data_IF_758308997730
#
_entry.id   IF_758308997730
#
_cell.length_a   1.000
_cell.length_b   1.000
_cell.length_c   1.000
_cell.angle_alpha   90.00
_cell.angle_beta   90.00
_cell.angle_gamma   90.00
#
_symmetry.space_group_name_H-M   'P 1'
#
loop_
_entity.id
_entity.type
_entity.pdbx_description
1 polymer ?
#
# COMPACT_ATOMS: atom_id res chain seq x y z
N UNK A 1 -3.80 -2.37 44.81
CA UNK A 1 -5.22 -2.20 44.33
C UNK A 1 -5.57 -2.15 42.92
N UNK A 2 -6.59 -3.33 42.67
CA UNK A 2 -7.68 -3.66 41.79
C UNK A 2 -8.29 -2.03 41.38
N UNK A 3 -8.54 -2.10 40.11
CA UNK A 3 -9.51 -1.00 40.05
C UNK A 3 -10.14 -1.84 38.19
N UNK A 4 -10.99 -2.46 38.17
CA UNK A 4 -12.02 -3.08 37.43
C UNK A 4 -12.34 -1.75 36.44
N UNK A 5 -12.60 -1.59 34.98
CA UNK A 5 -12.94 -0.85 34.47
C UNK A 5 -14.33 -1.23 34.12
N UNK A 6 -15.25 -1.33 34.66
CA UNK A 6 -16.56 -1.50 33.75
C UNK A 6 -17.62 -0.63 32.95
N UNK A 7 -17.45 0.20 31.82
CA UNK A 7 -17.71 0.92 31.31
C UNK A 7 -17.74 1.16 29.95
N UNK A 8 -18.45 0.73 28.71
CA UNK A 8 -18.01 1.55 27.12
C UNK A 8 -17.65 3.07 27.58
N UNK A 9 -18.34 3.59 28.01
CA UNK A 9 -17.77 4.66 28.12
C UNK A 9 -16.92 5.85 28.50
N UNK A 10 -15.83 4.94 29.53
CA UNK A 10 -14.52 5.30 29.44
C UNK A 10 -13.46 5.69 28.42
N UNK A 11 -13.44 4.84 27.01
CA UNK A 11 -12.70 4.87 26.01
C UNK A 11 -12.97 6.40 25.28
N UNK A 12 -14.19 6.56 24.99
CA UNK A 12 -14.64 7.84 24.44
C UNK A 12 -14.38 9.23 25.11
N UNK A 13 -13.48 8.89 26.11
CA UNK A 13 -13.30 10.65 26.46
C UNK A 13 -11.69 10.11 26.49
N UNK A 14 -11.33 9.40 26.30
CA UNK A 14 -9.46 9.42 25.66
C UNK A 14 -9.70 10.19 24.24
N UNK A 15 -10.78 9.80 23.49
CA UNK A 15 -10.67 10.64 22.06
C UNK A 15 -11.09 11.51 21.58
N UNK A 16 -11.21 12.58 22.64
CA UNK A 16 -11.38 13.33 22.62
C UNK A 16 -10.66 15.31 23.31
N UNK A 17 -9.52 14.38 23.06
CA UNK A 17 -8.32 15.38 23.50
C UNK A 17 -7.72 15.93 22.05
N UNK A 18 -8.17 15.51 21.00
CA UNK A 18 -7.22 15.78 19.92
C UNK A 18 -7.75 16.66 18.55
N UNK A 19 -9.23 17.08 18.89
CA UNK A 19 -10.55 17.61 17.72
C UNK A 19 -10.42 18.85 18.37
N UNK A 20 -9.88 19.66 18.35
CA UNK A 20 -10.70 21.44 18.28
C UNK A 20 -9.21 22.68 17.93
N UNK A 21 -8.54 22.26 17.06
CA UNK A 21 -7.60 23.84 16.13
C UNK A 21 -8.62 23.78 14.43
N UNK A 22 -10.00 24.67 14.40
CA UNK A 22 -10.68 25.43 13.75
C UNK A 22 -9.89 25.98 12.06
N UNK A 23 -10.09 25.49 11.10
CA UNK A 23 -9.67 26.01 10.02
C UNK A 23 -10.82 26.60 9.33
N UNK A 24 -10.88 27.89 9.56
CA UNK A 24 -11.29 29.25 8.60
C UNK A 24 -10.44 30.11 7.72
N UNK A 25 -10.59 30.41 6.65
CA UNK A 25 -9.77 31.37 5.69
C UNK A 25 -8.40 30.64 5.17
N UNK A 26 -8.69 30.76 4.15
CA UNK A 26 -7.80 31.31 2.91
C UNK A 26 -9.09 31.05 1.23
N UNK A 27 -9.17 32.16 0.75
CA UNK A 27 -10.11 32.73 -0.50
C UNK A 27 -9.73 33.36 -0.91
N UNK A 28 -9.34 32.76 -2.40
CA UNK A 28 -8.71 33.90 -3.28
C UNK A 28 -7.53 34.26 -2.85
N UNK A 29 -6.42 33.45 -4.09
CA UNK A 29 -6.15 34.45 -5.19
C UNK A 29 -5.38 33.33 -6.57
N UNK A 30 -5.59 34.07 -7.99
CA UNK A 30 -4.95 34.26 -8.79
C UNK A 30 -4.43 32.54 -10.27
N UNK A 31 -5.45 32.56 -10.91
CA UNK A 31 -5.01 32.45 -12.38
C UNK A 31 -5.71 32.84 -13.34
N UNK A 32 -4.17 33.47 -13.87
CA UNK A 32 -4.63 34.47 -14.95
C UNK A 32 -3.85 33.80 -16.21
N UNK A 33 -4.32 33.14 -17.10
CA UNK A 33 -3.81 32.26 -18.25
C UNK A 33 -3.43 32.99 -19.40
N UNK A 34 -1.95 32.87 -19.46
CA UNK A 34 -1.46 33.74 -20.87
C UNK A 34 -1.13 32.63 -22.15
N UNK A 35 -1.93 32.21 -22.99
CA UNK A 35 -1.48 31.51 -24.56
C UNK A 35 -0.79 33.05 -24.86
N UNK A 36 0.48 32.20 -25.51
CA UNK A 36 1.04 33.16 -26.48
C UNK A 36 1.17 32.34 -27.83
N UNK A 37 0.63 32.44 -29.03
CA UNK A 37 0.47 31.21 -30.48
C UNK A 37 1.66 32.11 -31.32
N UNK A 38 2.24 31.10 -31.69
CA UNK A 38 3.43 30.77 -32.89
C UNK A 38 5.20 30.78 -32.75
N UNK A 39 5.49 30.12 -33.36
CA UNK A 39 6.58 29.81 -33.59
C UNK A 39 7.56 28.57 -33.28
N UNK A 40 7.58 27.96 -35.13
CA UNK A 40 8.31 27.02 -36.07
C UNK A 40 9.06 25.91 -35.42
N UNK A 41 9.06 24.68 -35.69
CA UNK A 41 9.89 23.77 -36.18
C UNK A 41 11.45 24.33 -35.73
N UNK A 42 11.80 23.13 -34.96
CA UNK A 42 13.21 22.44 -35.29
C UNK A 42 13.35 21.47 -34.22
N UNK A 43 13.39 20.44 -34.24
CA UNK A 43 14.08 18.95 -34.25
C UNK A 43 14.61 18.79 -32.91
N UNK A 44 14.08 18.71 -31.48
CA UNK A 44 14.22 18.31 -30.02
C UNK A 44 13.35 17.33 -29.61
N UNK A 45 13.42 15.88 -29.52
CA UNK A 45 12.15 14.88 -28.40
C UNK A 45 11.92 15.85 -27.23
N UNK A 46 11.43 16.87 -26.87
CA UNK A 46 11.81 17.52 -25.56
C UNK A 46 10.73 16.28 -24.88
N UNK A 47 11.39 16.50 -23.59
CA UNK A 47 10.97 16.06 -22.40
C UNK A 47 9.70 16.78 -21.84
N UNK A 48 8.88 16.13 -22.16
CA UNK A 48 7.00 16.94 -21.46
C UNK A 48 7.27 16.74 -19.70
N UNK A 49 7.60 17.59 -19.98
CA UNK A 49 7.50 17.98 -18.22
C UNK A 49 6.13 18.09 -18.01
N UNK A 50 5.65 16.51 -17.31
CA UNK A 50 4.30 17.17 -16.85
C UNK A 50 4.30 16.56 -14.98
N UNK A 51 4.67 17.97 -14.72
CA UNK A 51 4.93 18.59 -13.33
C UNK A 51 3.62 18.91 -13.03
N UNK A 52 2.78 17.96 -12.41
CA UNK A 52 1.73 18.71 -11.85
C UNK A 52 1.08 17.97 -10.49
N UNK A 53 1.74 18.38 -9.23
CA UNK A 53 1.01 17.53 -7.83
C UNK A 53 -0.22 17.67 -7.90
N UNK A 54 -1.31 16.60 -7.98
CA UNK A 54 -2.48 16.47 -7.59
C UNK A 54 -2.31 15.78 -5.79
N UNK A 55 -2.13 17.09 -5.00
CA UNK A 55 -1.96 16.58 -3.71
C UNK A 55 -2.94 15.77 -3.51
N UNK A 56 -3.31 14.09 -3.75
CA UNK A 56 -4.49 13.62 -2.60
C UNK A 56 -3.60 13.50 -1.36
N UNK A 57 -4.20 13.69 -0.35
CA UNK A 57 -4.14 13.43 1.02
C UNK A 57 -3.66 11.83 1.34
N UNK A 58 -2.80 11.92 2.09
CA UNK A 58 -2.13 10.81 2.86
C UNK A 58 -2.29 9.50 2.09
N UNK A 59 -2.09 9.10 0.96
CA UNK A 59 -0.83 7.61 0.71
C UNK A 59 0.34 7.78 0.87
N UNK A 60 1.29 6.86 1.70
CA UNK A 60 2.08 6.65 1.82
C UNK A 60 3.72 6.00 0.77
N UNK A 61 2.71 6.18 -0.42
CA UNK A 61 3.28 5.23 -1.50
C UNK A 61 3.87 6.20 -2.86
N UNK A 62 3.32 7.47 -2.66
CA UNK A 62 3.73 8.18 -3.61
C UNK A 62 4.59 8.81 -4.57
N UNK A 63 4.81 7.28 -5.81
CA UNK A 63 5.80 7.31 -6.56
C UNK A 63 5.17 7.99 -7.59
N UNK A 64 6.11 8.77 -8.66
CA UNK A 64 5.74 9.68 -9.48
C UNK A 64 6.11 8.78 -11.21
N UNK A 65 4.95 9.34 -12.15
CA UNK A 65 5.27 8.25 -13.33
C UNK A 65 6.34 8.83 -14.18
N UNK A 66 7.85 8.11 -14.55
CA UNK A 66 8.79 8.52 -15.24
C UNK A 66 7.79 8.70 -16.63
N UNK A 67 7.28 9.39 -17.52
CA UNK A 67 6.96 9.51 -18.97
C UNK A 67 7.86 9.31 -20.07
N UNK A 68 7.82 8.51 -21.14
CA UNK A 68 8.33 8.73 -22.23
C UNK A 68 7.29 8.74 -23.91
N UNK A 69 7.89 9.90 -24.59
CA UNK A 69 6.57 10.16 -25.69
C UNK A 69 6.58 8.50 -26.42
N UNK A 70 5.39 7.52 -26.49
CA UNK A 70 5.94 6.73 -27.96
C UNK A 70 4.77 6.72 -28.67
N UNK A 71 5.13 6.26 -30.09
CA UNK A 71 4.22 6.09 -30.90
C UNK A 71 3.92 4.45 -31.29
N UNK A 72 3.01 3.80 -31.34
CA UNK A 72 2.99 2.80 -31.51
C UNK A 72 2.13 1.74 -32.56
N UNK A 73 3.05 1.30 -33.76
CA UNK A 73 2.12 0.54 -34.67
C UNK A 73 2.15 -0.58 -34.27
N UNK A 74 1.30 -1.19 -33.31
CA UNK A 74 0.65 -1.88 -33.20
C UNK A 74 -0.01 -1.69 -31.62
N UNK A 75 -1.22 -2.89 -31.88
CA UNK A 75 -2.11 -2.94 -30.54
C UNK A 75 -1.63 -2.93 -29.33
N UNK A 76 -1.32 -2.16 -28.54
CA UNK A 76 -0.96 -1.93 -27.20
C UNK A 76 -1.94 -1.73 -25.58
N UNK A 77 -3.37 -1.91 -26.52
CA UNK A 77 -4.23 -1.63 -25.52
C UNK A 77 -4.88 -0.34 -25.09
N UNK A 78 -4.95 -0.23 -24.28
CA UNK A 78 -6.07 1.04 -23.67
C UNK A 78 -5.61 1.66 -22.84
N UNK A 79 -5.72 3.21 -22.61
CA UNK A 79 -5.65 4.28 -21.90
C UNK A 79 -5.86 3.99 -20.74
N UNK A 80 -4.95 3.87 -19.83
CA UNK A 80 -5.53 3.43 -18.68
C UNK A 80 -6.57 4.42 -17.83
N UNK A 81 -6.50 5.89 -17.65
CA UNK A 81 -7.53 7.11 -17.29
C UNK A 81 -8.80 6.76 -17.99
N UNK A 82 -8.82 7.31 -19.31
CA UNK A 82 -10.73 6.76 -19.79
C UNK A 82 -10.79 5.50 -20.27
N UNK A 83 -10.14 4.60 -20.36
CA UNK A 83 -10.12 3.11 -20.94
C UNK A 83 -10.40 2.84 -22.28
N UNK A 84 -10.40 4.32 -23.23
CA UNK A 84 -10.27 4.42 -24.81
C UNK A 84 -9.28 4.10 -25.46
N UNK A 85 -8.96 3.07 -26.52
CA UNK A 85 -7.93 2.23 -26.58
C UNK A 85 -6.61 3.51 -27.33
N UNK A 86 -5.87 3.45 -27.08
CA UNK A 86 -4.18 3.53 -27.75
C UNK A 86 -4.00 3.33 -29.36
N UNK A 87 -4.53 4.59 -30.00
CA UNK A 87 -4.41 4.20 -31.35
C UNK A 87 -3.03 4.22 -32.03
N UNK A 88 -3.25 3.67 -33.48
CA UNK A 88 -1.98 3.31 -34.76
C UNK A 88 -1.23 4.54 -34.82
N UNK A 89 -0.43 4.53 -34.93
CA UNK A 89 0.45 5.80 -34.98
C UNK A 89 0.19 6.96 -34.23
N UNK A 90 -0.61 6.82 -33.73
CA UNK A 90 -1.00 8.39 -32.07
C UNK A 90 -0.16 8.30 -31.55
N UNK A 91 0.49 9.55 -30.72
CA UNK A 91 1.61 9.55 -29.61
C UNK A 91 0.71 9.33 -28.37
N UNK A 92 1.47 8.72 -27.30
CA UNK A 92 0.92 7.89 -26.13
C UNK A 92 2.19 8.31 -25.17
N UNK A 93 1.86 8.46 -23.65
CA UNK A 93 3.03 8.11 -22.54
C UNK A 93 2.98 6.85 -22.63
N UNK A 94 4.14 6.24 -21.99
CA UNK A 94 4.33 5.09 -21.33
C UNK A 94 5.03 5.42 -20.54
N UNK A 95 5.09 4.58 -18.85
CA UNK A 95 5.79 4.56 -18.05
C UNK A 95 7.47 4.23 -18.01
N UNK A 96 8.25 4.17 -17.98
CA UNK A 96 9.36 3.81 -18.03
C UNK A 96 9.56 2.44 -16.50
N UNK A 97 9.04 3.01 -15.64
CA UNK A 97 9.13 1.88 -14.46
C UNK A 97 7.93 0.90 -14.24
N UNK A 98 6.43 1.45 -14.71
CA UNK A 98 5.60 0.29 -14.55
C UNK A 98 5.09 0.52 -15.89
N UNK A 99 3.55 -0.72 -16.29
CA UNK A 99 3.44 -1.13 -16.98
C UNK A 99 2.04 0.17 -17.06
N UNK A 100 1.72 1.24 -16.91
CA UNK A 100 1.24 2.64 -17.38
C UNK A 100 1.46 3.04 -18.77
N UNK A 101 0.00 3.04 -19.33
CA UNK A 101 0.22 3.89 -20.80
C UNK A 101 -1.29 4.68 -20.31
N UNK A 102 -1.27 5.77 -21.31
CA UNK A 102 -2.05 6.88 -21.20
C UNK A 102 -1.91 7.88 -22.64
N UNK A 103 -3.03 8.32 -22.94
CA UNK A 103 -3.15 9.45 -24.17
C UNK A 103 -1.94 10.67 -23.22
N UNK A 104 -1.52 11.63 -23.90
CA UNK A 104 -0.64 12.36 -23.57
C UNK A 104 -1.74 13.60 -22.92
N UNK A 105 -3.12 14.09 -23.22
CA UNK A 105 -4.17 14.40 -22.53
C UNK A 105 -4.71 14.27 -21.22
N UNK A 106 -4.09 12.27 -20.92
CA UNK A 106 -4.87 12.29 -19.87
C UNK A 106 -4.06 12.04 -18.61
N UNK A 107 -2.12 12.35 -18.92
CA UNK A 107 -1.41 12.24 -17.94
C UNK A 107 -1.65 13.32 -16.89
N UNK A 108 -2.56 14.13 -16.95
CA UNK A 108 -2.52 15.11 -15.50
C UNK A 108 -3.42 14.95 -14.61
N UNK A 109 -4.64 13.79 -14.95
CA UNK A 109 -5.69 12.90 -14.66
C UNK A 109 -5.65 12.02 -13.92
N UNK A 110 -4.21 11.31 -13.72
CA UNK A 110 -4.02 9.92 -13.37
C UNK A 110 -4.21 10.16 -12.16
N UNK A 111 -5.02 9.14 -11.58
CA UNK A 111 -5.02 8.93 -9.86
C UNK A 111 -4.19 7.62 -9.53
N UNK A 112 -3.42 6.96 -10.26
CA UNK A 112 -2.89 5.75 -10.10
C UNK A 112 -1.27 5.83 -10.00
N UNK A 113 -1.00 5.84 -8.91
CA UNK A 113 0.42 6.07 -8.77
C UNK A 113 1.41 4.98 -9.67
N UNK A 114 2.86 5.35 -9.64
CA UNK A 114 3.52 4.47 -10.42
C UNK A 114 4.40 3.19 -9.25
N UNK A 115 4.07 2.11 -9.40
CA UNK A 115 4.57 1.22 -8.21
C UNK A 115 5.96 0.30 -9.52
N UNK A 116 6.86 0.05 -9.50
CA UNK A 116 7.46 -0.63 -10.44
C UNK A 116 7.72 -1.73 -10.41
N UNK A 117 7.64 -2.40 -11.80
CA UNK A 117 7.77 -4.00 -12.15
C UNK A 117 8.91 -4.77 -11.01
N UNK A 118 8.99 -5.62 -10.66
CA UNK A 118 9.80 -6.47 -9.96
C UNK A 118 10.75 -6.94 -11.43
N UNK A 119 12.37 -7.21 -11.20
CA UNK A 119 12.98 -7.41 -12.39
C UNK A 119 13.11 -9.25 -12.22
N UNK A 120 12.63 -9.79 -11.34
CA UNK A 120 12.36 -11.46 -11.52
C UNK A 120 11.43 -11.64 -12.28
N UNK A 121 11.60 -12.53 -13.40
CA UNK A 121 9.89 -12.97 -13.96
C UNK A 121 9.64 -14.57 -13.70
N UNK A 122 10.43 -15.03 -13.15
CA UNK A 122 10.26 -16.34 -12.12
C UNK A 122 9.21 -15.92 -10.98
N UNK A 123 8.03 -16.94 -10.93
CA UNK A 123 7.06 -16.62 -10.17
C UNK A 123 6.90 -17.82 -9.58
N UNK A 124 7.87 -18.15 -8.53
CA UNK A 124 7.51 -19.14 -7.69
C UNK A 124 6.33 -19.44 -6.45
N UNK A 125 5.95 -18.09 -6.42
CA UNK A 125 4.71 -17.63 -5.56
C UNK A 125 4.95 -17.43 -3.96
N UNK A 126 6.14 -16.68 -3.97
CA UNK A 126 6.97 -15.81 -3.20
C UNK A 126 6.32 -14.47 -3.20
N UNK A 127 6.24 -13.95 -2.08
CA UNK A 127 5.75 -12.61 -1.93
C UNK A 127 6.84 -11.65 -2.67
N UNK A 128 8.59 -12.22 -2.43
CA UNK A 128 9.29 -11.40 -3.41
C UNK A 128 9.28 -11.76 -4.71
N UNK A 129 8.22 -12.34 -5.43
CA UNK A 129 8.00 -12.48 -7.05
C UNK A 129 7.22 -11.49 -7.42
N UNK A 130 6.60 -10.31 -6.58
CA UNK A 130 5.44 -9.60 -6.32
C UNK A 130 5.82 -8.24 -6.19
N UNK A 131 7.07 -8.13 -5.79
CA UNK A 131 7.28 -6.35 -5.15
C UNK A 131 8.15 -5.66 -5.76
N UNK A 132 8.13 -4.34 -5.97
CA UNK A 132 9.17 -3.92 -6.43
C UNK A 132 10.76 -3.85 -6.07
N UNK A 133 11.64 -3.90 -6.54
CA UNK A 133 13.57 -4.01 -5.50
C UNK A 133 13.45 -2.70 -4.63
N UNK A 134 12.60 -1.79 -4.76
CA UNK A 134 12.86 -0.49 -4.38
C UNK A 134 11.78 -0.56 -3.11
N UNK A 135 11.91 0.36 -1.68
CA UNK A 135 11.09 0.53 -0.79
C UNK A 135 10.33 1.52 -1.31
N UNK A 136 9.16 1.20 -0.36
CA UNK A 136 8.83 0.80 -0.32
C UNK A 136 7.95 -1.04 -0.85
N UNK A 137 8.24 -1.59 -0.29
CA UNK A 137 8.32 -3.34 -1.48
C UNK A 137 6.96 -4.18 -1.23
N UNK A 138 5.92 -3.16 -1.85
CA UNK A 138 4.58 -3.40 -1.73
C UNK A 138 4.08 -4.17 -3.17
N UNK A 139 3.90 -4.96 -3.32
CA UNK A 139 3.06 -5.74 -4.84
C UNK A 139 1.61 -4.46 -5.12
N UNK A 140 2.34 -4.37 -6.80
CA UNK A 140 1.59 -3.61 -7.12
C UNK A 140 -0.40 -4.33 -7.23
N UNK A 141 -0.43 -5.26 -7.24
CA UNK A 141 -2.04 -5.80 -6.78
C UNK A 141 -2.41 -5.34 -6.16
N UNK A 142 -1.86 -5.65 -4.70
CA UNK A 142 -2.22 -4.82 -3.57
C UNK A 142 -2.68 -3.14 -3.62
N UNK A 143 -1.15 -2.63 -4.01
CA UNK A 143 -1.34 -1.13 -3.61
C UNK A 143 -2.71 -0.65 -4.85
N UNK A 144 -2.91 -1.05 -6.60
CA UNK A 144 -4.14 -0.48 -6.80
C UNK A 144 -5.27 -1.13 -6.75
N UNK A 145 -5.52 -2.26 -5.50
CA UNK A 145 -6.88 -2.69 -5.43
C UNK A 145 -7.28 -1.73 -4.31
N UNK A 146 -5.90 -1.74 -2.99
CA UNK A 146 -6.16 -0.96 -2.12
C UNK A 146 -6.96 0.53 -2.29
N UNK A 147 -5.63 1.24 -2.97
CA UNK A 147 -6.14 2.72 -3.45
C UNK A 147 -7.23 2.93 -4.25
N UNK A 148 -7.72 1.98 -5.11
CA UNK A 148 -9.29 1.92 -5.62
C UNK A 148 -10.60 1.61 -4.67
N UNK A 149 -9.86 0.72 -3.90
CA UNK A 149 -11.45 0.63 -2.63
C UNK A 149 -11.54 1.57 -1.59
N UNK A 150 -10.45 2.45 -1.16
CA UNK A 150 -10.50 3.16 -0.47
C UNK A 150 -11.04 4.68 -1.24
N UNK A 151 -10.47 4.54 -2.37
CA UNK A 151 -11.70 5.74 -3.37
C UNK A 151 -12.78 5.78 -3.44
N UNK A 152 -13.79 4.70 -3.51
CA UNK A 152 -15.15 4.70 -3.84
C UNK A 152 -15.97 3.61 -2.78
N UNK A 153 -14.77 3.01 -2.02
CA UNK A 153 -15.15 1.61 -1.49
C UNK A 153 -15.62 1.85 0.15
N UNK A 154 -15.06 3.08 0.61
CA UNK A 154 -15.33 3.63 2.47
C UNK A 154 -16.70 3.81 2.25
N UNK A 155 -17.68 4.13 1.73
CA UNK A 155 -19.17 4.19 2.04
C UNK A 155 -20.29 2.61 1.81
N UNK A 156 -19.15 1.42 1.62
CA UNK A 156 -19.87 0.54 0.90
C UNK A 156 -20.14 -0.32 1.70
N UNK A 157 -20.88 -0.98 2.55
CA UNK A 157 -21.19 -1.78 3.74
C UNK A 157 -20.17 -3.43 3.49
N UNK A 158 -19.74 -3.86 4.76
CA UNK A 158 -19.26 -5.23 4.32
C UNK A 158 -18.03 -5.40 3.22
N UNK A 159 -17.44 -4.14 3.19
CA UNK A 159 -15.96 -4.36 2.76
C UNK A 159 -15.01 -5.34 3.26
N UNK A 160 -14.53 -6.17 2.68
CA UNK A 160 -13.81 -7.73 3.03
C UNK A 160 -14.91 -9.12 3.56
N UNK A 161 -15.79 -8.66 3.82
CA UNK A 161 -16.86 -9.85 4.11
C UNK A 161 -17.42 -10.05 3.20
N UNK A 162 -18.48 -9.55 2.01
CA UNK A 162 -18.88 -9.78 1.23
C UNK A 162 -18.57 -10.28 0.25
N UNK A 163 -18.44 -11.83 -0.13
CA UNK A 163 -17.95 -12.47 -1.43
C UNK A 163 -18.45 -12.16 -2.65
N UNK A 164 -17.04 -12.10 -3.46
CA UNK A 164 -17.50 -11.99 -5.28
C UNK A 164 -17.60 -13.51 -6.08
N UNK A 165 -17.98 -13.95 -6.69
CA UNK A 165 -17.56 -15.06 -7.89
C UNK A 165 -16.62 -15.04 -8.02
N UNK A 166 -15.88 -16.49 -7.92
CA UNK A 166 -14.27 -17.22 -7.70
C UNK A 166 -13.97 -16.50 -9.63
N UNK A 167 -14.78 -16.45 -10.26
CA UNK A 167 -14.26 -16.51 -11.87
C UNK A 167 -14.07 -14.91 -11.93
N UNK A 168 -14.73 -13.75 -11.21
CA UNK A 168 -14.61 -12.39 -11.40
C UNK A 168 -13.10 -12.48 -10.75
N UNK A 169 -13.13 -12.75 -9.71
CA UNK A 169 -12.04 -12.46 -8.90
C UNK A 169 -10.82 -13.67 -9.14
N UNK A 170 -10.90 -14.89 -10.10
CA UNK A 170 -9.49 -15.18 -10.80
C UNK A 170 -9.31 -14.75 -12.09
N UNK A 171 -10.09 -14.07 -12.77
CA UNK A 171 -9.88 -12.96 -13.78
C UNK A 171 -9.17 -12.16 -13.91
N UNK A 172 -8.98 -11.46 -12.52
CA UNK A 172 -8.94 -10.25 -12.21
C UNK A 172 -7.49 -9.88 -11.50
N UNK A 173 -7.05 -11.05 -10.79
CA UNK A 173 -5.94 -11.42 -10.43
C UNK A 173 -5.39 -12.05 -11.50
N UNK A 174 -5.88 -12.74 -12.40
CA UNK A 174 -4.52 -12.96 -13.84
C UNK A 174 -4.32 -11.70 -14.34
N UNK A 175 -5.46 -10.90 -14.84
CA UNK A 175 -4.80 -9.81 -15.84
C UNK A 175 -3.86 -8.65 -14.62
N UNK A 176 -3.96 -8.48 -13.38
CA UNK A 176 -3.14 -7.72 -12.86
C UNK A 176 -1.84 -8.48 -12.19
N UNK A 177 -1.74 -9.64 -12.18
CA UNK A 177 -0.62 -10.50 -11.80
C UNK A 177 0.25 -10.54 -13.37
N UNK A 178 -0.48 -10.72 -14.82
CA UNK A 178 0.14 -10.96 -16.00
C UNK A 178 1.16 -9.83 -16.06
N UNK A 179 1.11 -8.19 -15.36
CA UNK A 179 2.52 -7.58 -15.51
C UNK A 179 2.62 -6.68 -16.98
N UNK A 180 2.09 -6.80 -17.91
CA UNK A 180 1.71 -6.38 -19.53
C UNK A 180 1.25 -5.44 -19.74
N UNK A 181 0.48 -4.93 -18.94
CA UNK A 181 -0.47 -3.55 -18.68
C UNK A 181 -1.36 -3.50 -17.80
N UNK A 182 -1.19 -2.37 -17.09
CA UNK A 182 -2.34 -1.71 -16.22
C UNK A 182 -3.56 -1.90 -16.34
N UNK A 183 -4.53 -2.75 -16.00
CA UNK A 183 -6.20 -3.22 -16.21
C UNK A 183 -6.78 -1.52 -14.88
N UNK A 184 -7.53 -1.44 -16.29
CA UNK A 184 -8.63 -0.16 -15.57
C UNK A 184 -9.48 -1.08 -14.44
N UNK A 185 -9.20 -0.05 -13.47
CA UNK A 185 -9.92 -0.63 -12.14
C UNK A 185 -11.28 0.05 -11.72
N UNK A 186 -11.79 1.29 -12.19
CA UNK A 186 -12.94 1.82 -12.18
C UNK A 186 -13.99 1.74 -12.65
N UNK A 187 -14.02 -0.14 -12.80
CA UNK A 187 -15.20 -0.60 -13.74
C UNK A 187 -15.35 -1.86 -12.81
N UNK A 188 -14.72 -2.11 -11.90
CA UNK A 188 -14.74 -3.15 -10.89
C UNK A 188 -15.49 -3.01 -9.73
N UNK A 189 -16.14 -4.06 -9.72
CA UNK A 189 -16.98 -4.04 -8.18
C UNK A 189 -15.98 -4.09 -6.62
N UNK A 190 -16.66 -3.55 -6.39
CA UNK A 190 -15.52 -3.43 -4.53
C UNK A 190 -15.07 -4.44 -3.99
N UNK A 191 -16.15 -5.39 -4.01
CA UNK A 191 -16.22 -6.53 -3.19
C UNK A 191 -15.15 -7.50 -4.51
N UNK A 192 -15.03 -7.25 -5.63
CA UNK A 192 -14.26 -8.57 -6.34
C UNK A 192 -12.59 -7.85 -5.79
N UNK A 193 -12.50 -6.51 -5.84
CA UNK A 193 -11.58 -5.97 -5.25
C UNK A 193 -10.71 -6.86 -3.79
N UNK A 194 -11.57 -6.40 -3.05
CA UNK A 194 -11.58 -7.26 -1.83
C UNK A 194 -11.17 -8.48 -1.71
N UNK A 195 -11.86 -8.91 -2.61
CA UNK A 195 -11.71 -10.62 -2.82
C UNK A 195 -10.27 -10.73 -3.34
N UNK A 196 -10.29 -10.40 -4.55
CA UNK A 196 -8.78 -10.27 -5.40
C UNK A 196 -7.36 -10.18 -4.04
N UNK A 197 -7.37 -9.07 -3.48
CA UNK A 197 -6.46 -9.22 -2.08
C UNK A 197 -6.42 -10.25 -1.17
N UNK A 198 -7.04 -10.80 -0.76
CA UNK A 198 -7.30 -11.55 0.28
C UNK A 198 -6.92 -13.14 -0.84
N UNK A 199 -7.35 -13.74 -1.85
CA UNK A 199 -6.97 -14.22 -2.57
C UNK A 199 -5.40 -14.40 -2.76
N UNK A 200 -5.12 -12.88 -3.15
CA UNK A 200 -3.46 -13.12 -3.73
C UNK A 200 -2.84 -13.54 -2.38
N UNK A 201 -3.12 -12.91 -0.86
CA UNK A 201 -2.66 -13.32 0.16
C UNK A 201 -2.67 -14.94 0.55
N UNK A 202 -3.85 -15.21 0.44
CA UNK A 202 -3.66 -16.92 0.56
C UNK A 202 -2.61 -17.57 0.09
N UNK A 203 -2.71 -17.33 -1.66
CA UNK A 203 -1.76 -17.97 -2.48
C UNK A 203 -0.30 -17.85 -2.69
N UNK A 204 -0.01 -17.27 -1.28
CA UNK A 204 1.67 -17.23 -1.63
C UNK A 204 2.21 -18.25 -1.03
N UNK A 205 3.08 -18.55 -1.52
CA UNK A 205 3.97 -19.79 -1.42
C UNK A 205 4.08 -20.02 0.39
N UNK A 206 4.55 -18.81 1.14
CA UNK A 206 4.11 -18.63 2.34
C UNK A 206 3.62 -17.42 2.94
N UNK A 207 2.98 -17.49 3.65
CA UNK A 207 2.04 -16.77 4.27
C UNK A 207 2.63 -15.21 4.36
N UNK A 208 1.87 -14.09 4.21
CA UNK A 208 2.34 -12.69 4.84
C UNK A 208 3.37 -12.64 6.00
N UNK A 209 2.42 -13.57 7.11
CA UNK A 209 3.65 -13.72 8.48
C UNK A 209 3.87 -14.93 8.64
N UNK A 210 5.41 -15.27 8.00
CA UNK A 210 5.90 -16.91 7.95
C UNK A 210 6.13 -17.31 9.09
N UNK A 211 5.47 -18.58 9.46
CA UNK A 211 5.40 -19.45 10.82
C UNK A 211 6.77 -18.52 11.74
N UNK A 212 7.97 -18.78 11.21
CA UNK A 212 9.73 -18.25 12.06
C UNK A 212 9.17 -16.95 12.70
N UNK A 213 8.79 -15.88 12.41
CA UNK A 213 8.33 -14.61 12.63
C UNK A 213 7.05 -14.36 13.76
N UNK A 214 6.53 -15.41 13.81
CA UNK A 214 5.13 -15.68 14.86
C UNK A 214 5.33 -15.14 16.31
N UNK A 215 6.28 -16.52 17.07
CA UNK A 215 6.50 -16.22 18.09
C UNK A 215 6.50 -14.58 18.95
N UNK A 216 7.59 -14.09 18.16
CA UNK A 216 7.95 -13.10 18.68
C UNK A 216 6.45 -12.12 18.85
N UNK A 217 5.98 -12.25 17.58
CA UNK A 217 4.59 -11.55 18.02
C UNK A 217 3.28 -12.12 18.86
N UNK A 218 3.88 -13.04 18.80
CA UNK A 218 2.62 -13.74 20.08
C UNK A 218 3.13 -13.61 21.52
N UNK A 219 4.16 -13.25 21.71
CA UNK A 219 4.75 -12.94 22.83
C UNK A 219 4.41 -11.20 22.91
N UNK A 220 4.95 -10.13 22.38
CA UNK A 220 4.46 -8.82 22.48
C UNK A 220 2.87 -8.72 22.63
N UNK A 221 1.62 -9.60 21.78
CA UNK A 221 0.66 -9.38 22.03
C UNK A 221 0.15 -10.23 23.31
N UNK A 222 0.83 -10.83 24.55
CA UNK A 222 1.11 -11.42 26.02
C UNK A 222 1.28 -10.42 26.71
N UNK A 223 2.33 -9.22 26.40
CA UNK A 223 2.81 -8.36 27.41
C UNK A 223 1.57 -7.23 27.95
N UNK A 224 1.69 -7.41 29.23
CA UNK A 224 0.69 -6.73 30.13
C UNK A 224 0.81 -4.93 29.91
N UNK A 225 2.62 -4.43 29.89
CA UNK A 225 2.82 -2.97 29.69
C UNK A 225 2.71 -2.76 28.31
N UNK A 226 2.32 -1.82 28.14
CA UNK A 226 2.14 -1.29 27.10
C UNK A 226 2.98 -0.90 26.35
N UNK A 227 4.30 -0.17 26.37
CA UNK A 227 5.27 0.49 26.24
C UNK A 227 6.45 -1.06 26.06
N UNK A 228 6.51 -1.92 26.59
CA UNK A 228 6.96 -3.07 26.19
C UNK A 228 6.47 -3.82 25.68
N UNK A 229 4.75 -3.88 25.23
CA UNK A 229 4.76 -4.54 24.39
C UNK A 229 4.68 -3.79 22.79
N UNK A 230 4.55 -2.42 22.72
CA UNK A 230 5.06 -1.70 21.55
C UNK A 230 6.31 -1.58 21.22
N UNK A 231 7.20 -1.56 22.37
CA UNK A 231 8.91 -1.85 21.94
C UNK A 231 9.15 -3.50 21.49
N UNK A 232 8.27 -4.87 21.87
CA UNK A 232 8.56 -6.09 21.15
C UNK A 232 7.97 -6.36 20.12
N UNK A 233 6.73 -5.66 20.04
CA UNK A 233 5.99 -5.49 18.33
C UNK A 233 7.26 -4.92 17.77
N UNK A 234 7.74 -4.05 17.68
CA UNK A 234 8.74 -3.12 16.89
C UNK A 234 9.94 -3.96 16.38
N UNK A 235 10.78 -4.37 18.04
CA UNK A 235 11.65 -5.85 17.04
C UNK A 235 11.06 -6.53 16.04
N UNK A 236 10.06 -6.97 16.78
CA UNK A 236 9.30 -8.15 15.41
C UNK A 236 9.44 -7.90 14.15
N UNK A 237 8.71 -6.63 13.99
CA UNK A 237 8.86 -6.03 12.90
C UNK A 237 9.64 -5.61 12.13
N UNK A 238 10.66 -5.33 12.83
CA UNK A 238 11.98 -5.10 11.86
C UNK A 238 13.03 -6.25 11.35
N UNK A 239 12.61 -7.41 12.35
CA UNK A 239 13.34 -8.79 11.88
C UNK A 239 12.28 -9.52 10.72
N UNK A 240 11.13 -8.62 10.41
CA UNK A 240 9.96 -9.18 9.15
C UNK A 240 11.36 -8.88 8.04
N UNK A 241 11.15 -10.24 6.78
CA UNK A 241 11.91 -8.90 5.44
C UNK A 241 10.79 -8.14 5.21
N UNK A 242 11.91 -7.01 4.41
CA UNK A 242 10.80 -5.95 4.23
C UNK A 242 10.39 -6.12 3.05
N UNK A 243 9.75 -7.14 2.18
CA UNK A 243 8.91 -6.98 1.59
C UNK A 243 7.50 -7.60 2.71
N UNK A 244 7.36 -8.49 3.47
CA UNK A 244 6.59 -8.43 4.23
C UNK A 244 6.14 -7.51 4.82
N UNK A 245 7.45 -6.75 6.00
CA UNK A 245 6.62 -5.63 6.76
C UNK A 245 6.28 -4.55 6.02
N UNK A 246 6.78 -4.18 4.94
CA UNK A 246 6.08 -3.02 4.14
C UNK A 246 4.46 -3.52 3.93
N UNK A 247 4.50 -4.78 3.11
CA UNK A 247 3.09 -5.09 2.74
C UNK A 247 2.29 -5.32 3.94
N UNK A 248 2.47 -5.69 5.07
CA UNK A 248 1.98 -5.36 6.44
C UNK A 248 1.31 -3.72 6.64
N UNK A 249 2.87 -3.29 6.86
CA UNK A 249 2.66 -2.10 7.42
C UNK A 249 1.55 -1.63 6.38
N UNK A 250 0.98 -1.78 5.27
CA UNK A 250 0.45 -0.84 4.42
C UNK A 250 -1.47 -1.10 4.50
N UNK A 251 -1.25 -2.67 4.47
CA UNK A 251 -2.53 -3.17 4.64
C UNK A 251 -3.01 -2.97 5.99
N UNK A 252 -1.96 -2.54 7.37
CA UNK A 252 -2.49 -2.19 8.36
C UNK A 252 -3.32 -0.91 8.32
N UNK A 253 -2.62 0.21 7.37
CA UNK A 253 -3.18 1.08 7.41
C UNK A 253 -4.75 1.67 6.59
N UNK A 254 -4.49 0.60 6.11
CA UNK A 254 -5.77 0.41 5.00
C UNK A 254 -6.90 -0.18 5.89
N UNK A 255 -6.68 -1.11 6.86
CA UNK A 255 -7.42 -1.68 7.25
C UNK A 255 -8.56 -1.33 8.33
N UNK A 256 -7.04 0.13 9.09
CA UNK A 256 -7.39 0.89 10.30
C UNK A 256 -8.64 1.97 9.56
N UNK A 257 -8.45 2.46 8.03
CA UNK A 257 -9.12 3.36 7.43
C UNK A 257 -10.73 2.50 7.30
N UNK A 258 -10.80 1.71 7.17
CA UNK A 258 -11.87 0.45 6.75
C UNK A 258 -12.43 0.36 7.91
N UNK A 259 -11.74 0.27 9.42
CA UNK A 259 -12.74 0.13 10.72
C UNK A 259 -13.19 1.07 11.22
N UNK A 260 -11.88 2.23 11.26
CA UNK A 260 -13.18 4.13 10.83
C UNK A 260 -13.88 4.58 10.52
N UNK A 261 -14.58 3.77 9.22
CA UNK A 261 -15.59 4.36 8.51
C UNK A 261 -17.18 3.67 8.87
N UNK A 262 -17.92 4.53 9.65
CA UNK A 262 -18.95 3.78 10.24
C UNK A 262 -19.78 3.52 9.34
N UNK A 263 -19.67 4.22 7.68
CA UNK A 263 -20.51 3.03 6.98
C UNK A 263 -20.39 1.77 6.41
N UNK A 264 -18.80 1.59 6.53
CA UNK A 264 -18.29 0.39 6.35
C UNK A 264 -18.73 -0.69 6.89
N UNK A 265 -19.05 -0.86 8.40
CA UNK A 265 -19.85 -1.51 9.37
C UNK A 265 -18.66 -3.12 9.61
N UNK A 266 -17.70 -2.69 9.52
CA UNK A 266 -16.39 -3.41 9.91
C UNK A 266 -15.77 -3.18 10.68
N UNK A 267 -15.67 -3.70 12.27
CA UNK A 267 -15.03 -3.16 13.06
C UNK A 267 -13.71 -3.57 13.16
N UNK A 268 -12.15 -3.48 13.80
CA UNK A 268 -11.00 -3.38 13.96
C UNK A 268 -11.46 -5.45 13.93
N UNK A 269 -11.93 -5.80 15.11
CA UNK A 269 -12.78 -7.21 15.55
C UNK A 269 -12.93 -8.00 14.12
N UNK A 270 -14.03 -7.76 13.33
CA UNK A 270 -14.57 -8.09 12.06
C UNK A 270 -13.21 -8.62 10.84
N UNK A 271 -12.58 -7.35 10.86
CA UNK A 271 -11.27 -7.47 10.43
C UNK A 271 -10.29 -8.82 10.66
N UNK A 272 -9.97 -8.47 12.21
CA UNK A 272 -9.16 -9.40 12.32
C UNK A 272 -9.63 -10.91 12.25
N UNK A 273 -10.69 -11.21 12.50
CA UNK A 273 -11.52 -12.47 12.17
C UNK A 273 -11.37 -13.29 10.67
N UNK A 274 -11.52 -11.81 9.55
CA UNK A 274 -11.48 -12.28 8.48
C UNK A 274 -9.89 -12.69 7.57
N UNK A 275 -9.00 -11.73 8.32
CA UNK A 275 -7.37 -12.05 7.87
C UNK A 275 -6.75 -12.46 8.64
N UNK A 276 -6.76 -12.82 10.08
CA UNK A 276 -5.78 -13.69 10.65
C UNK A 276 -5.94 -14.71 9.98
N UNK A 277 -6.80 -15.98 9.08
CA UNK A 277 -6.28 -17.06 8.92
C UNK A 277 -5.95 -16.75 7.80
N UNK A 278 -6.16 -15.94 6.71
CA UNK A 278 -5.27 -15.33 5.83
C UNK A 278 -4.07 -14.75 5.47
N UNK A 279 -3.40 -14.30 7.08
CA UNK A 279 -2.33 -13.48 7.10
C UNK A 279 -1.05 -15.20 7.75
N UNK A 280 -1.92 -15.65 8.77
CA UNK A 280 -0.95 -16.62 9.68
C UNK A 280 -1.21 -18.16 8.51
N UNK A 281 -2.08 -18.57 7.81
CA UNK A 281 -2.12 -19.79 7.28
C UNK A 281 -2.70 -20.73 7.62
N UNK A 282 -3.50 -21.51 7.21
CA UNK A 282 -4.38 -22.09 7.32
C UNK A 282 -4.24 -23.73 7.79
N UNK A 283 -2.72 -24.02 8.10
CA UNK A 283 -2.48 -25.54 7.81
C UNK A 283 -1.68 -25.59 9.61
N UNK A 284 -2.22 -24.59 10.17
CA UNK A 284 -1.94 -24.96 11.89
C UNK A 284 -3.77 -24.56 12.60
N UNK A 285 -4.54 -24.20 11.70
CA UNK A 285 -5.89 -24.27 12.44
C UNK A 285 -6.49 -25.00 13.29
N UNK A 286 -5.90 -24.64 14.45
CA UNK A 286 -6.86 -25.40 15.31
C UNK A 286 -7.42 -24.56 16.10
N UNK A 287 -8.61 -24.40 17.08
CA UNK A 287 -9.28 -23.36 17.69
C UNK A 287 -8.80 -22.18 18.65
N UNK A 288 -7.61 -22.98 19.16
CA UNK A 288 -6.76 -22.41 19.60
C UNK A 288 -5.64 -21.44 18.75
N UNK A 289 -5.35 -21.70 18.25
CA UNK A 289 -4.25 -20.72 16.93
C UNK A 289 -5.51 -19.88 16.48
N UNK A 290 -6.32 -19.96 15.90
CA UNK A 290 -7.36 -19.07 15.60
C UNK A 290 -7.54 -18.03 16.23
N UNK A 291 -7.63 -18.48 17.69
CA UNK A 291 -7.84 -17.08 18.57
C UNK A 291 -7.05 -16.35 18.69
N UNK A 292 -5.62 -17.01 18.84
CA UNK A 292 -4.53 -16.62 18.97
C UNK A 292 -4.10 -15.09 17.87
N UNK A 293 -4.13 -15.92 16.68
CA UNK A 293 -4.04 -15.17 15.50
C UNK A 293 -4.66 -13.62 15.23
N UNK A 294 -6.08 -14.12 15.76
CA UNK A 294 -7.04 -12.54 15.95
C UNK A 294 -6.65 -11.73 16.73
N UNK A 295 -5.86 -12.69 18.26
CA UNK A 295 -5.64 -11.26 18.87
C UNK A 295 -4.21 -10.59 18.76
N UNK A 296 -3.13 -11.68 18.23
CA UNK A 296 -2.14 -10.35 17.70
C UNK A 296 -2.69 -9.85 16.76
N UNK A 297 -3.46 -9.93 15.85
CA UNK A 297 -4.19 -9.10 14.60
C UNK A 297 -5.00 -7.88 14.50
N UNK A 298 -5.38 -8.26 15.64
CA UNK A 298 -5.95 -7.06 16.64
C UNK A 298 -5.07 -5.90 17.45
N UNK A 299 -4.15 -6.77 18.00
CA UNK A 299 -3.37 -6.03 18.77
C UNK A 299 -2.26 -5.19 17.18
N UNK A 300 -1.79 -5.87 16.69
CA UNK A 300 -1.61 -5.11 15.29
C UNK A 300 -2.35 -3.85 14.86
N UNK A 301 -3.34 -4.26 14.42
CA UNK A 301 -4.74 -2.92 14.07
C UNK A 301 -4.64 -2.20 15.09
N UNK A 302 -4.83 -1.94 16.39
CA UNK A 302 -4.58 -1.39 17.46
C UNK A 302 -3.53 0.28 17.63
N UNK A 303 -2.32 -0.37 16.77
CA UNK A 303 -1.56 0.26 16.63
C UNK A 303 -1.82 1.70 15.96
N UNK A 304 -0.88 2.80 16.51
CA UNK A 304 -1.23 4.04 15.96
C UNK A 304 -0.82 4.44 14.38
N UNK A 305 -1.37 4.85 13.33
CA UNK A 305 -1.43 4.93 12.06
C UNK A 305 0.21 5.31 11.66
N UNK A 306 1.23 6.11 13.10
CA UNK A 306 2.18 6.71 12.68
C UNK A 306 3.75 5.67 12.70
N UNK A 307 2.81 4.34 14.16
CA UNK A 307 3.77 3.32 13.79
C UNK A 307 3.78 2.34 12.37
N UNK A 308 3.00 3.02 11.77
CA UNK A 308 3.23 2.26 10.35
C UNK A 308 3.64 2.61 8.94
N UNK A 309 3.38 4.35 8.87
CA UNK A 309 3.83 4.39 8.22
C UNK A 309 5.42 4.95 8.27
N UNK A 310 6.43 4.47 9.38
CA UNK A 310 7.53 4.42 9.10
C UNK A 310 8.20 3.50 8.37
N UNK A 311 7.24 2.87 8.55
CA UNK A 311 8.05 1.24 7.11
C UNK A 311 7.87 1.70 5.46
N UNK A 312 7.21 2.72 5.42
CA UNK A 312 6.86 2.84 4.22
C UNK A 312 7.52 4.10 3.68
N UNK A 313 8.63 4.31 3.95
CA UNK A 313 9.34 5.55 3.48
C UNK A 313 9.88 5.31 1.92
N UNK A 314 9.28 5.81 1.36
CA UNK A 314 10.17 5.89 -0.69
C UNK A 314 11.49 6.26 -0.52
N UNK A 315 12.15 4.96 -1.18
CA UNK A 315 13.33 5.35 -1.45
C UNK A 315 13.23 5.63 -2.68
N UNK A 316 14.55 6.72 -3.63
CA UNK A 316 14.50 7.12 -4.61
C UNK A 316 14.72 6.02 -5.98
N UNK A 317 14.71 6.18 -7.18
CA UNK A 317 15.11 5.14 -8.51
C UNK A 317 16.50 5.36 -8.41
N UNK A 318 17.23 3.95 -7.88
CA UNK A 318 19.01 4.21 -8.66
C UNK A 318 18.79 4.43 -10.38
N UNK A 319 19.38 5.51 -10.63
CA UNK A 319 19.57 5.62 -12.37
C UNK A 319 20.18 4.39 -13.13
N UNK A 320 19.49 3.38 -13.58
CA UNK A 320 19.88 2.25 -14.41
C UNK A 320 21.57 2.29 -15.35
N UNK A 321 22.42 2.86 -14.62
CA UNK A 321 23.78 3.06 -15.41
C UNK A 321 24.85 2.95 -13.67
N UNK A 322 24.95 1.53 -13.20
CA UNK A 322 25.80 1.35 -12.58
C UNK A 322 25.72 0.18 -12.09
N UNK A 323 25.37 -1.06 -12.60
CA UNK A 323 25.17 -2.59 -12.17
C UNK A 323 25.98 -3.74 -13.19
N UNK A 324 27.14 -3.84 -13.02
CA UNK A 324 28.16 -4.74 -13.61
C UNK A 324 27.33 -5.96 -12.59
N UNK A 325 26.92 -7.24 -13.19
CA UNK A 325 26.48 -8.16 -13.00
C UNK A 325 26.90 -9.17 -12.12
N UNK A 326 27.72 -8.79 -11.24
CA UNK A 326 28.72 -10.07 -10.11
C UNK A 326 27.96 -9.16 -9.08
N UNK A 327 27.66 -7.91 -8.76
CA UNK A 327 27.60 -7.44 -7.23
C UNK A 327 26.14 -7.91 -6.69
N UNK A 328 25.46 -8.52 -7.28
CA UNK A 328 24.12 -8.68 -6.15
C UNK A 328 24.39 -10.15 -5.43
N UNK A 329 25.67 -10.60 -5.34
CA UNK A 329 26.45 -11.71 -4.41
C UNK A 329 26.73 -10.76 -3.04
N UNK A 330 27.11 -9.08 -3.28
CA UNK A 330 27.29 -8.66 -1.78
C UNK A 330 26.58 -8.06 -1.01
N UNK A 331 25.41 -7.51 -1.78
CA UNK A 331 24.26 -6.83 -0.93
C UNK A 331 23.89 -7.03 0.15
N UNK A 332 23.94 -9.04 0.26
CA UNK A 332 23.27 -9.53 1.68
C UNK A 332 23.70 -9.44 2.44
N UNK A 333 24.61 -8.78 2.88
CA UNK A 333 25.33 -8.34 3.90
C UNK A 333 25.66 -6.69 4.49
N UNK A 334 24.25 -5.96 4.22
CA UNK A 334 23.93 -4.95 4.36
C UNK A 334 23.31 -4.87 5.85
N UNK A 335 24.31 -4.73 6.93
CA UNK A 335 23.95 -5.07 8.37
C UNK A 335 22.74 -3.70 8.65
N UNK A 336 21.83 -3.98 9.36
CA UNK A 336 20.69 -3.08 9.62
C UNK A 336 20.95 -1.74 10.20
N UNK A 337 21.87 -0.86 9.83
CA UNK A 337 22.09 0.67 10.67
C UNK A 337 20.50 1.41 10.76
N UNK A 338 19.54 1.22 10.24
CA UNK A 338 18.29 1.76 9.98
C UNK A 338 17.59 1.55 11.75
N UNK A 339 18.63 0.91 12.83
CA UNK A 339 17.56 0.12 13.55
C UNK A 339 18.32 0.78 15.29
N UNK A 340 18.66 1.72 15.63
CA UNK A 340 19.00 2.26 16.80
C UNK A 340 18.35 4.13 16.78
N UNK A 341 18.96 4.25 16.13
CA UNK A 341 18.58 5.87 15.83
C UNK A 341 16.92 6.14 15.37
N UNK A 342 16.39 5.53 15.02
CA UNK A 342 14.90 5.79 14.28
C UNK A 342 14.19 5.49 15.54
N UNK A 343 14.87 3.94 16.36
CA UNK A 343 13.99 3.77 17.48
C UNK A 343 13.97 4.60 18.35
N UNK A 344 15.23 5.49 18.86
CA UNK A 344 15.36 6.44 19.95
C UNK A 344 14.30 7.37 19.85
N UNK A 345 14.17 7.86 18.00
CA UNK A 345 13.05 9.09 17.68
C UNK A 345 11.84 8.72 17.81
N UNK A 346 11.92 7.42 17.18
CA UNK A 346 10.15 6.96 17.69
C UNK A 346 9.75 6.93 19.32
N UNK A 347 10.55 6.15 20.02
CA UNK A 347 9.87 6.26 21.56
C UNK A 347 9.75 7.52 22.33
N UNK A 348 11.63 8.67 21.45
CA UNK A 348 11.50 9.74 22.56
C UNK A 348 10.29 10.75 22.29
N UNK A 349 9.50 10.32 20.47
CA UNK A 349 8.49 11.47 20.50
C UNK A 349 7.35 10.85 20.80
N UNK A 350 7.28 9.77 21.44
CA UNK A 350 5.87 9.19 22.38
C UNK A 350 5.83 9.71 23.10
N UNK A 351 7.31 9.51 24.26
CA UNK A 351 7.53 10.22 25.45
C UNK A 351 7.18 11.77 25.70
N UNK A 352 7.48 12.05 24.57
CA UNK A 352 7.79 13.57 24.79
C UNK A 352 5.98 14.23 24.76
N UNK A 353 5.10 13.33 24.23
CA UNK A 353 3.92 13.67 23.88
C UNK A 353 2.96 13.48 25.00
N UNK A 354 3.38 12.92 26.10
CA UNK A 354 2.50 12.17 27.35
C UNK A 354 3.12 12.66 28.77
N UNK A 355 3.83 14.22 28.72
CA UNK A 355 4.33 14.82 29.33
C UNK A 355 3.80 16.17 29.81
#
# INVERSE_FOLDING_TARGET
>A
MRREYNSYSDLSRHFRLYDEQSMDSLQDDHLRIHMNPNGSDDGSLQHVDCYSSIYLPTYPLLRHHNFKLKSYYSNVGNCVQCNKRLRFAVASLKCRDCPVRCHVSCCRLLTVNCIPLPLVSRKLGCLFDFVPHVAPMVPALIVHCVTEIEARGLEQEGLYRVSSTRDKVKRLRHKLLRGKTMPHLGNKDTHTLCCCVKEFLRSLERPLIPLYYRQDLVLAAQQTDVLAAEEQLYFAMVELPQAHRDTLAFLMLHWQRIAQSPAVKMSINNIAVIFAPTLFDDVDLNLSNIVLWQQVLRMLLLQSPGFWAQFLEVEPLQPACSLDDDDWKRENNYSPSLHWQSVKTYFRSMVNLAG
#
